data_IF_709546595361
#
_entry.id   IF_709546595361
#
_cell.length_a   1.000
_cell.length_b   1.000
_cell.length_c   1.000
_cell.angle_alpha   90.00
_cell.angle_beta   90.00
_cell.angle_gamma   90.00
#
_symmetry.space_group_name_H-M   'P 1'
#
loop_
_entity.id
_entity.type
_entity.pdbx_description
1 polymer ?
#
# COMPACT_ATOMS: atom_id res chain seq x y z
N UNK A 1 -19.80 14.30 -16.12
CA UNK A 1 -18.69 15.02 -16.10
C UNK A 1 -17.56 14.58 -16.79
N UNK A 2 -16.22 15.41 -17.72
CA UNK A 2 -15.72 15.23 -18.23
C UNK A 2 -14.20 16.15 -17.28
N UNK A 3 -13.43 14.93 -17.59
CA UNK A 3 -12.29 15.67 -16.67
C UNK A 3 -11.46 16.52 -18.08
N UNK A 4 -10.79 17.80 -16.94
CA UNK A 4 -10.55 18.90 -18.49
C UNK A 4 -9.12 18.80 -17.63
N UNK A 5 -7.98 18.12 -18.64
CA UNK A 5 -6.57 18.17 -18.59
C UNK A 5 -6.03 18.36 -20.22
N UNK A 6 -4.45 19.00 -19.27
CA UNK A 6 -3.99 19.55 -21.14
C UNK A 6 -2.33 19.25 -20.79
N UNK A 7 -2.10 18.27 -21.86
CA UNK A 7 -0.20 18.03 -21.57
C UNK A 7 0.57 19.37 -22.33
N UNK A 8 0.86 20.17 -21.80
CA UNK A 8 1.87 21.05 -22.13
C UNK A 8 2.50 20.85 -23.98
N UNK A 9 2.80 21.69 -24.67
CA UNK A 9 3.47 21.65 -25.55
C UNK A 9 4.67 21.14 -25.84
N UNK A 10 5.85 21.51 -24.69
CA UNK A 10 7.17 21.44 -24.78
C UNK A 10 6.61 20.12 -23.89
N UNK A 11 6.35 19.03 -23.87
CA UNK A 11 6.02 17.50 -23.40
C UNK A 11 5.87 17.04 -24.94
N UNK A 12 6.69 16.37 -25.31
CA UNK A 12 6.28 15.09 -26.34
C UNK A 12 6.49 13.65 -25.80
N UNK A 13 5.20 13.60 -26.27
CA UNK A 13 4.97 12.06 -25.47
C UNK A 13 4.12 11.23 -26.68
N UNK A 14 4.51 10.02 -26.88
CA UNK A 14 3.65 9.04 -28.12
C UNK A 14 2.16 9.09 -27.72
N UNK A 15 1.81 8.91 -29.01
CA UNK A 15 0.30 8.88 -29.21
C UNK A 15 0.00 7.50 -28.35
N UNK A 16 0.37 6.82 -28.29
CA UNK A 16 0.00 5.02 -27.03
C UNK A 16 0.26 6.06 -25.59
N UNK A 17 1.21 6.53 -25.09
CA UNK A 17 1.26 7.21 -23.87
C UNK A 17 -0.36 8.21 -23.84
N UNK A 18 -0.46 9.05 -24.65
CA UNK A 18 -1.72 10.07 -24.60
C UNK A 18 -2.96 9.01 -24.70
N UNK A 19 -3.51 8.16 -25.19
CA UNK A 19 -4.26 6.69 -25.55
C UNK A 19 -4.38 6.20 -24.06
N UNK A 20 -3.45 5.74 -23.29
CA UNK A 20 -3.42 5.13 -22.12
C UNK A 20 -3.85 6.40 -21.08
N UNK A 21 -3.71 7.98 -21.28
CA UNK A 21 -3.99 8.74 -20.17
C UNK A 21 -4.83 9.02 -20.17
N UNK A 22 -5.83 9.17 -21.59
CA UNK A 22 -7.15 9.63 -22.00
C UNK A 22 -7.77 8.37 -21.22
N UNK A 23 -7.32 7.24 -21.16
CA UNK A 23 -8.48 5.80 -20.49
C UNK A 23 -8.54 5.82 -18.89
N UNK A 24 -7.49 6.58 -18.40
CA UNK A 24 -7.16 6.60 -17.28
C UNK A 24 -7.70 8.03 -16.48
N UNK A 25 -7.57 9.11 -16.65
CA UNK A 25 -8.46 9.93 -16.40
C UNK A 25 -9.77 10.26 -16.46
N UNK A 26 -10.50 9.23 -16.48
CA UNK A 26 -12.03 9.19 -16.55
C UNK A 26 -12.95 9.44 -15.56
N UNK A 27 -13.53 10.30 -15.38
CA UNK A 27 -14.52 10.64 -14.45
C UNK A 27 -15.20 9.42 -13.84
N UNK A 28 -15.71 8.94 -14.26
CA UNK A 28 -16.70 7.67 -13.80
C UNK A 28 -15.21 6.70 -14.16
N UNK A 29 -15.33 5.88 -12.55
CA UNK A 29 -14.54 4.44 -12.27
C UNK A 29 -15.12 3.33 -13.09
N UNK A 30 -16.28 3.53 -13.48
CA UNK A 30 -16.87 1.92 -14.03
C UNK A 30 -16.43 2.33 -15.63
N UNK A 31 -15.80 3.09 -16.43
CA UNK A 31 -15.38 3.93 -17.11
C UNK A 31 -13.83 3.52 -17.51
N UNK A 32 -13.20 3.92 -16.42
CA UNK A 32 -11.62 3.83 -16.27
C UNK A 32 -11.16 2.28 -16.42
N UNK A 33 -10.38 2.27 -17.69
CA UNK A 33 -8.82 1.42 -18.07
C UNK A 33 -8.72 0.63 -16.47
N UNK A 34 -8.80 -0.89 -16.73
CA UNK A 34 -8.45 -1.29 -15.41
C UNK A 34 -7.04 -1.93 -15.73
N UNK A 35 -6.67 -2.49 -13.80
CA UNK A 35 -4.96 -2.83 -14.53
C UNK A 35 -4.57 -3.68 -15.34
N UNK A 36 -5.79 -4.77 -15.71
CA UNK A 36 -5.64 -6.35 -16.43
C UNK A 36 -5.40 -5.30 -18.10
N UNK A 37 -6.16 -4.46 -18.44
CA UNK A 37 -5.65 -3.17 -19.66
C UNK A 37 -4.66 -2.82 -19.47
N UNK A 38 -4.01 -2.15 -18.78
CA UNK A 38 -3.49 -1.26 -18.36
C UNK A 38 -1.57 -2.44 -18.78
N UNK A 39 -1.99 -3.18 -18.35
CA UNK A 39 -0.65 -4.13 -18.42
C UNK A 39 -0.50 -4.72 -19.71
N UNK A 40 -2.17 -4.80 -21.03
CA UNK A 40 -2.16 -5.60 -22.11
C UNK A 40 -1.77 -4.06 -22.65
N UNK A 41 -1.65 -3.02 -22.39
CA UNK A 41 -1.22 -1.63 -23.38
C UNK A 41 0.03 -1.80 -23.78
N UNK A 42 0.12 -1.16 -25.28
CA UNK A 42 1.03 -1.04 -25.58
C UNK A 42 2.34 -0.08 -25.70
N UNK A 43 1.94 1.03 -24.99
CA UNK A 43 2.62 1.55 -24.30
C UNK A 43 3.51 1.12 -22.59
N UNK A 44 2.90 0.48 -22.45
CA UNK A 44 3.39 -0.46 -20.86
C UNK A 44 4.14 -1.39 -21.45
N UNK A 45 3.81 -2.09 -22.33
CA UNK A 45 4.36 -3.49 -23.00
C UNK A 45 5.72 -3.13 -23.39
N UNK A 46 5.83 -1.63 -23.98
CA UNK A 46 7.42 -1.49 -24.77
C UNK A 46 7.93 -0.88 -23.76
N UNK A 47 9.51 -1.63 -23.64
CA UNK A 47 10.18 -2.06 -23.25
C UNK A 47 10.59 -2.76 -21.73
N UNK A 48 9.25 -2.94 -21.60
CA UNK A 48 8.98 -3.61 -20.22
C UNK A 48 9.68 -4.62 -19.88
N UNK A 49 10.46 -4.29 -18.97
CA UNK A 49 11.69 -5.50 -18.34
C UNK A 49 11.41 -7.08 -18.17
N UNK A 50 11.77 -7.87 -18.24
CA UNK A 50 11.21 -9.42 -18.64
C UNK A 50 10.93 -9.60 -17.26
N UNK A 51 11.79 -9.29 -16.07
CA UNK A 51 11.35 -9.43 -14.85
C UNK A 51 9.48 -8.92 -14.15
N UNK A 52 9.19 -8.29 -14.56
CA UNK A 52 8.14 -7.47 -14.40
C UNK A 52 6.99 -7.97 -15.66
N UNK A 53 7.89 -8.78 -16.67
CA UNK A 53 6.49 -9.42 -17.49
C UNK A 53 5.48 -10.50 -16.50
N UNK A 54 4.35 -10.22 -16.67
CA UNK A 54 3.39 -11.32 -15.58
C UNK A 54 3.51 -12.68 -15.58
N UNK A 55 4.47 -13.11 -16.54
CA UNK A 55 4.88 -14.29 -16.58
C UNK A 55 5.71 -14.77 -15.65
N UNK A 56 6.93 -13.74 -15.14
CA UNK A 56 7.79 -13.71 -14.30
C UNK A 56 7.33 -13.40 -13.01
N UNK A 57 6.57 -12.54 -13.04
CA UNK A 57 5.58 -11.87 -11.89
C UNK A 57 5.15 -13.20 -11.35
N UNK A 58 4.09 -14.00 -11.70
CA UNK A 58 3.12 -14.96 -11.72
C UNK A 58 3.72 -15.89 -10.40
N UNK A 59 4.91 -15.83 -10.62
CA UNK A 59 5.43 -16.88 -9.34
C UNK A 59 5.13 -16.05 -7.98
N UNK A 60 5.29 -14.70 -7.81
CA UNK A 60 5.14 -14.01 -6.49
C UNK A 60 3.45 -13.93 -6.11
N UNK A 61 2.57 -13.50 -7.56
CA UNK A 61 1.31 -13.52 -7.11
C UNK A 61 -0.05 -14.77 -7.36
N UNK A 62 0.73 -15.76 -7.86
CA UNK A 62 0.37 -16.83 -7.33
C UNK A 62 -0.25 -17.03 -5.71
N UNK A 63 -1.55 -17.04 -5.53
CA UNK A 63 -2.00 -17.25 -3.98
C UNK A 63 -1.38 -18.24 -3.82
N UNK A 64 -1.13 -19.51 -4.43
CA UNK A 64 -0.74 -20.95 -4.37
C UNK A 64 0.28 -21.29 -4.33
N UNK A 65 1.44 -20.17 -5.00
CA UNK A 65 2.89 -20.24 -4.51
C UNK A 65 3.03 -20.21 -3.51
N UNK A 66 3.32 -20.86 -2.46
CA UNK A 66 3.83 -21.12 -1.03
C UNK A 66 5.11 -19.67 -0.55
N UNK A 67 4.34 -19.42 -0.44
CA UNK A 67 4.70 -17.83 0.12
C UNK A 67 5.92 -17.81 0.82
N UNK A 68 6.33 -19.01 1.62
CA UNK A 68 7.12 -19.85 2.61
C UNK A 68 8.77 -19.61 1.74
N UNK A 69 8.55 -19.30 0.48
CA UNK A 69 10.06 -19.16 -0.15
C UNK A 69 10.17 -17.71 -0.31
N UNK A 70 9.25 -17.01 0.32
CA UNK A 70 10.27 -15.53 0.02
C UNK A 70 10.53 -15.20 1.68
N UNK A 71 9.53 -15.90 2.72
CA UNK A 71 10.39 -15.94 4.24
C UNK A 71 10.30 -17.30 4.52
N UNK A 72 11.64 -17.21 5.10
CA UNK A 72 11.72 -18.64 5.76
C UNK A 72 11.14 -18.77 7.08
N UNK A 73 10.70 -18.11 7.45
CA UNK A 73 10.05 -17.52 8.68
C UNK A 73 8.43 -18.33 8.44
N UNK A 74 8.27 -19.52 9.45
CA UNK A 74 7.12 -20.41 10.20
C UNK A 74 5.66 -19.47 10.35
N UNK A 75 4.84 -19.40 10.17
CA UNK A 75 3.53 -18.64 10.52
C UNK A 75 3.86 -18.83 12.17
N UNK A 76 4.56 -19.77 12.94
CA UNK A 76 3.73 -19.92 14.25
C UNK A 76 4.61 -18.89 14.76
N UNK A 77 6.43 -18.75 14.35
CA UNK A 77 7.37 -17.74 14.60
C UNK A 77 7.19 -16.22 14.26
N UNK A 78 6.08 -16.17 13.11
CA UNK A 78 5.42 -14.72 12.88
C UNK A 78 4.77 -13.95 14.19
N UNK A 79 3.67 -14.99 14.14
CA UNK A 79 2.60 -15.04 15.51
C UNK A 79 3.54 -14.94 17.06
N UNK A 80 4.32 -15.70 17.18
CA UNK A 80 5.44 -15.05 18.28
C UNK A 80 5.76 -13.43 18.30
N UNK A 81 6.52 -13.49 17.31
CA UNK A 81 6.86 -12.32 17.08
C UNK A 81 6.04 -11.07 17.14
N UNK A 82 4.14 -10.90 16.49
CA UNK A 82 3.49 -10.48 16.81
C UNK A 82 3.12 -10.23 17.88
N UNK A 83 3.03 -11.22 19.16
CA UNK A 83 2.96 -11.41 20.81
C UNK A 83 3.63 -10.72 21.73
N UNK A 84 5.42 -10.90 21.16
CA UNK A 84 6.20 -10.02 21.62
C UNK A 84 6.05 -8.72 21.46
N UNK A 85 6.43 -8.37 20.51
CA UNK A 85 6.14 -6.74 19.92
C UNK A 85 4.88 -6.48 20.74
N UNK A 86 3.64 -6.59 21.03
CA UNK A 86 2.85 -6.20 22.02
C UNK A 86 2.76 -5.92 23.24
N UNK A 87 3.76 -6.69 23.62
CA UNK A 87 4.26 -6.34 24.85
C UNK A 87 5.81 -5.45 25.12
N UNK A 88 5.35 -4.35 26.09
CA UNK A 88 5.91 -3.00 25.94
C UNK A 88 7.48 -3.44 26.75
N UNK A 89 8.76 -3.32 26.17
CA UNK A 89 9.35 -4.04 27.09
C UNK A 89 9.47 -3.69 28.69
N UNK A 90 9.62 -4.20 29.39
CA UNK A 90 9.41 -4.41 31.17
C UNK A 90 10.62 -3.33 31.56
N UNK A 91 10.85 -1.88 31.78
CA UNK A 91 11.66 -0.95 32.40
C UNK A 91 12.24 -1.13 33.13
N UNK A 92 11.69 -2.82 34.40
CA UNK A 92 12.64 -3.49 35.02
C UNK A 92 13.81 -3.36 35.15
N UNK A 93 14.08 -4.00 33.84
CA UNK A 93 15.33 -4.45 33.46
C UNK A 93 16.26 -3.50 32.88
N UNK A 94 17.25 -3.39 33.57
CA UNK A 94 18.51 -1.97 33.03
C UNK A 94 18.77 -2.66 31.50
N UNK A 95 18.31 -2.05 30.59
CA UNK A 95 19.20 -1.98 29.10
C UNK A 95 20.67 -1.57 29.87
N UNK A 96 21.54 -2.23 29.13
CA UNK A 96 23.03 -1.78 29.27
C UNK A 96 22.82 -0.74 27.94
N UNK A 97 22.35 0.21 28.36
CA UNK A 97 22.66 1.10 27.39
C UNK A 97 24.06 1.81 27.70
N UNK A 98 25.10 1.60 27.19
CA UNK A 98 26.10 2.40 27.17
C UNK A 98 25.24 3.61 26.79
N UNK A 99 25.77 4.70 27.56
CA UNK A 99 26.11 6.19 27.04
C UNK A 99 24.60 7.37 27.70
N UNK A 100 24.78 8.05 28.67
CA UNK A 100 24.62 9.27 29.15
C UNK A 100 24.05 9.73 29.04
N UNK A 101 22.78 10.16 30.36
CA UNK A 101 21.75 10.33 30.50
C UNK A 101 21.54 11.78 30.16
N UNK A 102 20.10 12.50 29.68
CA UNK A 102 19.28 13.29 30.74
C UNK A 102 17.77 13.17 30.57
N UNK A 103 17.20 13.34 31.80
CA UNK A 103 15.46 13.30 31.82
C UNK A 103 14.61 14.20 31.08
N UNK A 104 13.78 14.09 30.97
CA UNK A 104 12.78 15.44 30.96
C UNK A 104 11.26 14.48 31.17
N UNK A 105 10.53 14.92 31.81
CA UNK A 105 9.14 14.15 32.46
C UNK A 105 8.02 14.40 31.68
N UNK A 106 7.26 14.25 30.86
CA UNK A 106 5.90 14.23 30.50
C UNK A 106 4.80 13.51 30.73
N UNK A 107 3.79 13.18 32.35
CA UNK A 107 3.07 12.30 31.74
C UNK A 107 1.31 13.25 31.27
N UNK A 108 1.83 12.94 29.75
CA UNK A 108 0.45 13.00 29.19
C UNK A 108 -0.71 11.58 29.55
N UNK A 109 -1.60 11.90 29.94
CA UNK A 109 -2.98 10.78 30.53
C UNK A 109 -3.76 11.65 29.33
N UNK A 110 -3.64 10.20 28.16
CA UNK A 110 -5.07 10.17 27.35
C UNK A 110 -5.75 9.43 27.46
N UNK A 111 -6.90 10.52 27.89
CA UNK A 111 -8.51 10.19 28.04
C UNK A 111 -9.07 9.51 26.62
N UNK A 112 -9.07 8.16 26.70
CA UNK A 112 -9.65 7.52 25.64
C UNK A 112 -11.44 7.28 25.58
N UNK A 113 -11.83 8.72 24.41
CA UNK A 113 -13.36 8.72 24.42
C UNK A 113 -13.62 7.24 23.39
N UNK A 114 -14.36 6.47 23.86
CA UNK A 114 -15.31 5.31 23.65
C UNK A 114 -15.84 5.54 22.03
N UNK A 115 -15.25 5.46 20.63
CA UNK A 115 -16.15 5.93 19.70
C UNK A 115 -16.83 4.76 19.27
N UNK A 116 -17.85 4.36 19.91
CA UNK A 116 -19.23 3.13 19.68
C UNK A 116 -20.44 3.54 19.85
N UNK A 117 -20.55 5.36 19.42
CA UNK A 117 -22.45 5.43 19.03
C UNK A 117 -21.95 6.06 18.33
N UNK A 118 -22.01 5.69 17.14
CA UNK A 118 -22.96 6.06 15.53
C UNK A 118 -23.81 4.76 15.50
N UNK A 119 -25.10 4.56 15.76
CA UNK A 119 -26.05 4.68 15.06
C UNK A 119 -26.59 5.66 14.02
N UNK A 120 -25.93 4.52 12.67
CA UNK A 120 -26.57 5.17 11.69
C UNK A 120 -28.13 4.86 11.07
N UNK A 121 -28.69 5.65 11.80
CA UNK A 121 -30.07 6.13 11.26
C UNK A 121 -30.41 7.36 10.49
N UNK A 122 -29.97 7.05 9.55
CA UNK A 122 -30.47 8.23 8.20
C UNK A 122 -31.58 7.70 7.11
N UNK A 123 -32.43 7.47 7.70
CA UNK A 123 -33.71 7.57 6.47
C UNK A 123 -33.57 9.12 6.28
N UNK A 124 -33.84 9.45 5.17
CA UNK A 124 -34.76 10.73 4.24
C UNK A 124 -34.79 10.84 2.73
N UNK A 125 -35.87 11.53 2.28
CA UNK A 125 -36.67 11.18 1.67
C UNK A 125 -36.98 11.33 0.06
#
# INVERSE_FOLDING_TARGET
MAVKYKIPGYVHISEDCRNLLSRIFVANPSHRITLKEIRSHAWFLKNLPRELKESAQAVYYQRNVNLINLSPQRVDDIMKIIGEARTLPDLSRPLESREDGEKDDVEEEEEYLDANDEECDDEYP
#
